data_IF_618151765748
#
_entry.id   IF_618151765748
#
_cell.length_a   1.000
_cell.length_b   1.000
_cell.length_c   1.000
_cell.angle_alpha   90.00
_cell.angle_beta   90.00
_cell.angle_gamma   90.00
#
_symmetry.space_group_name_H-M   'P 1'
#
loop_
_entity.id
_entity.type
_entity.pdbx_description
1 polymer ?
#
# COMPACT_ATOMS: atom_id res chain seq x y z
N UNK A 1 -20.98 -5.74 -32.78
CA UNK A 1 -20.69 -5.74 -31.35
C UNK A 1 -19.38 -5.81 -30.65
N UNK A 2 -18.80 -4.75 -30.08
CA UNK A 2 -17.38 -4.60 -29.82
C UNK A 2 -17.58 -4.69 -27.94
N UNK A 3 -17.54 -6.04 -27.57
CA UNK A 3 -17.66 -6.35 -25.95
C UNK A 3 -16.32 -5.69 -25.66
N UNK A 4 -16.29 -4.35 -24.86
CA UNK A 4 -14.72 -3.49 -24.14
C UNK A 4 -14.64 -4.24 -23.32
N UNK A 5 -13.72 -5.26 -23.17
CA UNK A 5 -13.48 -6.04 -21.52
C UNK A 5 -12.97 -4.93 -20.89
N UNK A 6 -13.23 -4.15 -19.97
CA UNK A 6 -12.55 -3.32 -18.64
C UNK A 6 -11.61 -4.08 -18.37
N UNK A 7 -10.58 -4.71 -18.20
CA UNK A 7 -9.28 -5.25 -17.92
C UNK A 7 -8.84 -3.63 -17.17
N UNK A 8 -8.67 -4.39 -15.76
CA UNK A 8 -8.31 -3.34 -14.62
C UNK A 8 -6.94 -3.49 -15.12
N UNK A 9 -6.16 -2.33 -14.86
CA UNK A 9 -4.76 -1.90 -14.57
C UNK A 9 -4.34 -2.52 -13.30
N UNK A 10 -3.42 -3.61 -13.36
CA UNK A 10 -3.59 -4.22 -12.37
C UNK A 10 -2.85 -3.16 -11.00
N UNK A 11 -2.70 -3.53 -9.61
CA UNK A 11 -2.93 -2.33 -8.40
C UNK A 11 -1.85 -3.25 -7.32
N UNK A 12 -1.13 -2.54 -6.68
CA UNK A 12 -0.51 -3.21 -4.92
C UNK A 12 -1.76 -2.61 -3.77
N UNK A 13 -2.09 -3.86 -3.28
CA UNK A 13 -2.69 -3.00 -1.78
C UNK A 13 -1.60 -3.72 -0.79
N UNK A 14 -1.31 -3.06 0.29
CA UNK A 14 -0.57 -3.13 1.33
C UNK A 14 -1.92 -3.54 3.05
N UNK A 15 -1.62 -4.83 3.44
CA UNK A 15 -2.58 -5.23 4.64
C UNK A 15 -2.08 -5.53 5.86
N UNK A 16 -0.90 -5.17 6.04
CA UNK A 16 0.12 -5.44 7.27
C UNK A 16 1.16 -4.79 6.97
N UNK A 17 1.74 -3.98 8.31
CA UNK A 17 3.40 -3.21 8.21
C UNK A 17 3.80 -3.49 9.65
N UNK A 18 5.72 -3.69 9.51
CA UNK A 18 5.96 -3.53 10.39
C UNK A 18 7.16 -2.29 10.44
N UNK A 19 6.77 -1.34 11.34
CA UNK A 19 7.32 -0.18 11.74
C UNK A 19 8.90 -0.49 12.68
N UNK A 20 9.58 0.53 12.04
CA UNK A 20 11.11 0.33 13.02
C UNK A 20 11.02 0.64 14.37
N UNK A 21 11.82 0.68 15.03
CA UNK A 21 11.84 0.52 16.90
C UNK A 21 11.00 2.10 17.29
N UNK A 22 11.15 3.01 16.20
CA UNK A 22 10.73 4.49 16.91
C UNK A 22 9.41 4.52 16.07
N UNK A 23 9.11 3.72 15.39
CA UNK A 23 7.55 3.84 14.54
C UNK A 23 7.80 5.29 13.63
N UNK A 24 8.67 5.70 13.07
CA UNK A 24 8.89 6.55 12.31
C UNK A 24 8.87 6.43 10.88
N UNK A 25 9.54 4.94 10.25
CA UNK A 25 9.42 4.27 8.99
C UNK A 25 8.92 2.99 9.09
N UNK A 26 8.37 2.24 8.63
CA UNK A 26 8.18 0.99 7.85
C UNK A 26 9.35 0.87 7.70
N UNK A 27 9.80 -0.63 8.07
CA UNK A 27 10.68 -1.68 7.50
C UNK A 27 10.33 -2.88 6.59
N UNK A 28 9.04 -3.69 6.82
CA UNK A 28 8.49 -4.29 6.01
C UNK A 28 6.75 -4.26 5.82
N UNK A 29 6.60 -4.66 4.89
CA UNK A 29 4.85 -4.91 4.87
C UNK A 29 4.35 -6.33 4.07
N UNK A 30 3.22 -6.18 4.37
CA UNK A 30 2.80 -8.01 3.74
C UNK A 30 2.23 -6.80 2.08
N UNK A 31 2.51 -7.26 0.95
CA UNK A 31 2.12 -6.44 -0.32
C UNK A 31 1.46 -7.45 -0.93
N UNK A 32 0.04 -6.96 -1.68
CA UNK A 32 -0.92 -8.06 -2.15
C UNK A 32 -0.47 -7.58 -3.67
N UNK A 33 -0.52 -8.17 -4.80
CA UNK A 33 -1.57 -7.69 -6.37
C UNK A 33 -2.66 -8.00 -6.30
N UNK A 34 -3.75 -6.98 -7.28
CA UNK A 34 -4.89 -6.99 -7.40
C UNK A 34 -4.88 -6.85 -8.43
N UNK A 35 -5.99 -7.74 -9.41
CA UNK A 35 -6.29 -7.54 -10.37
C UNK A 35 -7.70 -7.94 -10.75
N UNK A 36 -8.19 -8.35 -11.79
CA UNK A 36 -9.50 -8.95 -12.53
C UNK A 36 -9.81 -10.15 -11.77
N UNK A 37 -9.06 -11.19 -11.09
CA UNK A 37 -9.37 -11.76 -10.14
C UNK A 37 -9.47 -11.95 -8.56
N UNK A 38 -9.05 -10.70 -8.50
CA UNK A 38 -8.96 -10.26 -6.74
C UNK A 38 -7.71 -10.36 -6.08
N UNK A 39 -7.90 -10.57 -5.17
CA UNK A 39 -6.54 -10.14 -4.13
C UNK A 39 -5.86 -10.76 -4.02
N UNK A 40 -4.73 -11.38 -4.75
CA UNK A 40 -3.64 -12.10 -4.60
C UNK A 40 -3.02 -12.74 -3.23
N UNK A 41 -2.40 -13.91 -2.91
CA UNK A 41 -1.54 -13.98 -1.88
C UNK A 41 -0.26 -13.14 -1.47
N UNK A 42 -0.27 -12.91 -0.54
CA UNK A 42 0.56 -11.09 0.33
C UNK A 42 2.13 -11.95 0.42
N UNK A 43 3.11 -10.72 0.16
CA UNK A 43 4.43 -11.22 -0.15
C UNK A 43 4.69 -10.52 1.11
N UNK A 44 5.85 -10.69 1.63
CA UNK A 44 7.19 -9.50 2.80
C UNK A 44 7.80 -8.82 1.77
N UNK A 45 7.75 -7.37 1.60
CA UNK A 45 8.28 -6.38 1.03
C UNK A 45 8.97 -5.51 1.97
N UNK A 46 9.83 -5.07 1.60
CA UNK A 46 10.71 -3.68 2.13
C UNK A 46 10.07 -2.14 1.61
N UNK A 47 10.33 -1.25 2.85
CA UNK A 47 9.49 -0.15 2.43
C UNK A 47 10.39 0.91 1.29
N UNK A 48 11.57 0.47 0.94
CA UNK A 48 12.21 0.68 -0.39
C UNK A 48 11.37 -0.01 -2.05
N UNK A 49 11.01 -1.22 -2.06
CA UNK A 49 10.09 -1.56 -2.70
C UNK A 49 8.76 -0.36 -2.99
N UNK A 50 8.47 -0.80 -1.70
CA UNK A 50 6.90 0.71 -1.98
C UNK A 50 7.31 1.37 -2.43
N UNK A 51 8.20 2.55 -2.14
CA UNK A 51 8.54 3.86 -2.62
C UNK A 51 8.90 3.51 -4.33
N UNK A 52 9.90 2.49 -4.63
CA UNK A 52 10.05 1.71 -6.05
C UNK A 52 8.76 1.77 -6.50
N UNK A 53 7.90 1.40 -6.41
CA UNK A 53 6.72 0.78 -6.78
C UNK A 53 5.90 2.36 -6.86
N UNK A 54 5.31 3.22 -5.89
CA UNK A 54 4.96 4.58 -5.97
C UNK A 54 6.03 5.46 -7.47
N UNK A 55 7.37 5.51 -7.19
CA UNK A 55 8.14 6.31 -7.85
C UNK A 55 8.05 5.90 -9.58
N UNK A 56 7.51 4.11 -9.89
CA UNK A 56 7.55 3.60 -11.31
C UNK A 56 6.11 3.99 -11.49
N UNK A 57 4.81 4.85 -10.51
CA UNK A 57 3.65 4.85 -10.89
C UNK A 57 2.88 3.92 -11.07
N UNK A 58 2.86 3.06 -10.13
CA UNK A 58 2.26 1.85 -9.90
C UNK A 58 1.61 2.17 -8.61
N UNK A 59 0.28 1.76 -8.83
CA UNK A 59 -0.85 2.54 -7.59
C UNK A 59 -0.77 1.54 -6.62
N UNK A 60 -0.89 2.06 -5.57
CA UNK A 60 -0.62 1.33 -3.92
C UNK A 60 -1.51 1.71 -2.74
N UNK A 61 -2.01 0.89 -2.68
CA UNK A 61 -3.98 1.21 -1.32
C UNK A 61 -3.54 0.64 -0.20
N UNK A 62 -4.16 0.88 0.81
CA UNK A 62 -4.47 0.15 2.14
C UNK A 62 -5.76 -1.16 1.81
N UNK A 63 -5.39 -2.29 2.41
CA UNK A 63 -6.36 -3.07 2.19
C UNK A 63 -6.85 -3.84 3.05
N UNK A 64 -7.70 -4.02 4.11
CA UNK A 64 -8.21 -4.59 5.01
C UNK A 64 -8.77 -5.87 4.95
N UNK A 65 -8.27 -6.89 5.64
CA UNK A 65 -8.96 -8.36 5.18
C UNK A 65 -10.33 -8.34 6.17
N UNK A 66 -11.68 -8.78 5.37
CA UNK A 66 -12.48 -8.61 6.34
C UNK A 66 -13.08 -10.35 6.61
N UNK A 67 -14.73 -10.24 6.89
CA UNK A 67 -14.85 -12.17 7.24
C UNK A 67 -15.24 -12.56 5.84
N UNK A 68 -15.05 -13.82 5.72
CA UNK A 68 -15.25 -14.67 4.91
C UNK A 68 -14.73 -13.97 3.52
N UNK A 69 -13.15 -13.85 3.63
CA UNK A 69 -12.22 -14.03 2.25
C UNK A 69 -12.05 -12.75 1.76
N UNK A 70 -13.42 -11.75 2.38
CA UNK A 70 -13.50 -10.52 1.54
C UNK A 70 -12.44 -9.15 1.61
N UNK A 71 -11.66 -8.40 1.31
CA UNK A 71 -11.41 -7.20 1.10
C UNK A 71 -11.76 -6.35 1.16
N UNK A 72 -11.47 -5.09 1.91
CA UNK A 72 -12.11 -3.24 2.15
C UNK A 72 -11.26 -2.69 1.77
N UNK A 73 -11.11 -1.72 0.84
CA UNK A 73 -10.61 -1.44 0.09
C UNK A 73 -10.50 0.15 0.31
N UNK A 74 -8.93 0.69 0.90
CA UNK A 74 -8.89 1.76 1.78
C UNK A 74 -8.45 2.86 1.02
N UNK A 75 -7.79 3.67 1.24
CA UNK A 75 -6.94 4.76 0.55
C UNK A 75 -6.01 4.59 0.06
N UNK A 76 -5.08 5.68 -0.77
CA UNK A 76 -4.47 5.58 -1.40
C UNK A 76 -3.06 5.76 -1.05
N UNK A 77 -2.00 5.14 -1.08
CA UNK A 77 -0.67 5.15 -0.75
C UNK A 77 0.11 6.07 -1.35
N UNK A 78 0.80 7.05 -1.05
CA UNK A 78 1.45 8.28 -1.62
C UNK A 78 2.82 8.50 -1.06
N UNK A 79 3.94 8.90 -1.76
CA UNK A 79 4.88 10.14 -0.91
C UNK A 79 5.00 11.23 -0.73
N UNK A 80 5.36 11.27 0.33
CA UNK A 80 4.96 13.27 0.98
C UNK A 80 6.34 13.38 1.13
N UNK A 81 7.06 14.26 1.07
CA UNK A 81 8.50 15.10 1.39
C UNK A 81 8.21 15.84 1.90
N UNK A 82 8.96 15.45 3.01
CA UNK A 82 9.03 16.83 4.43
C UNK A 82 10.33 16.77 4.57
N UNK A 83 11.23 18.11 4.37
CA UNK A 83 12.20 18.59 5.00
C UNK A 83 13.39 17.55 3.85
N UNK A 84 13.01 17.36 2.58
CA UNK A 84 13.61 16.45 1.74
C UNK A 84 13.43 14.96 2.33
N UNK A 85 12.93 14.61 2.99
CA UNK A 85 12.56 13.15 3.69
C UNK A 85 11.18 12.90 2.67
N UNK A 86 11.79 11.19 1.96
CA UNK A 86 9.97 10.68 1.61
C UNK A 86 9.76 10.02 2.87
N UNK A 87 8.00 10.17 2.42
CA UNK A 87 7.33 9.19 3.76
C UNK A 87 6.16 8.70 3.22
N UNK A 88 5.65 7.45 3.33
CA UNK A 88 4.51 6.63 2.94
C UNK A 88 3.28 7.26 3.83
N UNK A 89 2.21 7.79 2.92
CA UNK A 89 1.34 8.34 3.70
C UNK A 89 -0.01 8.18 2.98
N UNK A 90 -1.49 8.27 3.66
CA UNK A 90 -2.33 8.01 3.20
C UNK A 90 -3.11 9.50 2.89
N UNK A 91 -2.73 10.46 4.22
CA UNK A 91 -3.04 11.90 4.64
C UNK A 91 -2.07 12.70 4.17
N UNK A 92 -2.26 13.86 3.97
CA UNK A 92 -1.49 14.97 3.92
C UNK A 92 -0.73 15.82 4.95
N UNK A 93 -0.53 14.94 6.19
CA UNK A 93 -0.33 15.25 7.24
C UNK A 93 1.35 16.05 7.03
N UNK A 94 1.92 17.07 7.85
CA UNK A 94 3.25 17.37 7.67
C UNK A 94 4.10 16.48 9.52
N UNK A 95 3.25 15.79 9.61
CA UNK A 95 3.93 14.76 10.40
C UNK A 95 5.40 14.21 9.59
N UNK A 96 6.59 14.05 10.60
CA UNK A 96 7.64 13.09 9.19
C UNK A 96 7.70 11.68 10.07
N UNK A 97 6.61 11.00 9.57
CA UNK A 97 6.60 9.63 9.75
C UNK A 97 6.45 8.88 8.63
N UNK A 98 5.94 7.51 8.33
CA UNK A 98 5.02 6.97 7.91
C UNK A 98 4.30 6.23 8.06
N UNK A 99 2.86 7.07 7.67
CA UNK A 99 0.96 6.96 8.06
C UNK A 99 0.49 6.32 7.12
N UNK A 100 0.35 4.73 7.02
CA UNK A 100 -0.59 4.37 5.89
C UNK A 100 -2.15 3.59 6.87
N UNK A 101 -2.57 4.71 7.15
CA UNK A 101 -3.82 4.36 8.37
C UNK A 101 -3.45 3.29 8.95
N UNK A 102 -4.09 2.92 9.85
CA UNK A 102 -4.30 1.74 10.97
C UNK A 102 -4.11 0.51 10.55
N UNK A 103 -3.01 -0.18 9.97
CA UNK A 103 -2.86 -1.61 9.47
C UNK A 103 -2.49 -2.26 10.77
N UNK A 104 -2.74 -3.90 10.92
CA UNK A 104 -2.21 -4.51 11.75
C UNK A 104 -0.80 -4.52 11.84
N UNK A 105 -0.03 -4.60 12.76
CA UNK A 105 1.79 -5.03 12.56
C UNK A 105 1.91 -6.07 13.29
N UNK A 106 2.91 -6.91 12.49
CA UNK A 106 3.26 -7.96 12.41
C UNK A 106 5.22 -8.30 12.76
#
# INVERSE_FOLDING_TARGET
MLWRFFHITPYLGISKVRYDKHHISIEGAIQHLIDDDGVHEGKLVTRKDIVSNLYSRIMCKVIIPGPNNTWDYGADIKIVTIHGTDYLKTDSDSIPCDKIGNLPEF
#
